data_IF_692026288572
#
_entry.id   IF_692026288572
#
_cell.length_a   1.000
_cell.length_b   1.000
_cell.length_c   1.000
_cell.angle_alpha   90.00
_cell.angle_beta   90.00
_cell.angle_gamma   90.00
#
_symmetry.space_group_name_H-M   'P 1'
#
loop_
_entity.id
_entity.type
_entity.pdbx_description
1 polymer ?
#
# COMPACT_ATOMS: atom_id res chain seq x y z
N UNK A 1 -5.88 23.07 6.25
CA UNK A 1 -7.18 21.97 6.32
C UNK A 1 -7.88 23.01 4.47
N UNK A 2 -7.91 21.66 3.85
CA UNK A 2 -9.01 22.26 2.33
C UNK A 2 -9.86 21.50 3.49
N UNK A 3 -11.15 22.69 3.26
CA UNK A 3 -12.62 21.69 3.81
C UNK A 3 -13.02 21.24 2.25
N UNK A 4 -13.05 19.98 2.18
CA UNK A 4 -13.57 19.71 1.25
C UNK A 4 -15.24 19.37 1.12
N UNK A 5 -15.96 19.86 0.68
CA UNK A 5 -17.34 20.02 -0.01
C UNK A 5 -17.83 19.07 -1.11
N UNK A 6 -18.02 17.68 -0.79
CA UNK A 6 -18.73 17.16 -1.48
C UNK A 6 -20.44 17.53 -1.83
N UNK A 7 -20.13 17.17 -3.27
CA UNK A 7 -21.57 17.43 -3.97
C UNK A 7 -22.39 16.50 -4.13
N UNK A 8 -23.33 16.23 -3.78
CA UNK A 8 -24.38 14.56 -3.92
C UNK A 8 -26.01 15.15 -4.59
N UNK A 9 -26.45 14.45 -5.45
CA UNK A 9 -28.11 14.79 -5.60
C UNK A 9 -28.59 13.91 -5.35
N UNK A 10 -29.15 13.96 -4.74
CA UNK A 10 -30.74 13.20 -3.73
C UNK A 10 -32.14 13.99 -3.93
N UNK A 11 -32.93 13.53 -3.49
CA UNK A 11 -34.09 13.84 -4.09
C UNK A 11 -35.22 13.79 -2.52
N UNK A 12 -35.95 15.00 -2.18
CA UNK A 12 -35.88 15.45 -0.95
C UNK A 12 -36.80 16.86 -0.44
N UNK A 13 -37.15 17.05 0.57
CA UNK A 13 -37.56 18.25 0.73
C UNK A 13 -36.50 19.12 1.04
N UNK A 14 -36.09 20.98 0.34
CA UNK A 14 -35.44 21.48 0.74
C UNK A 14 -35.84 22.09 1.82
N UNK A 15 -34.86 22.22 2.90
CA UNK A 15 -34.66 22.21 4.19
C UNK A 15 -35.20 23.66 4.62
N UNK A 16 -34.67 24.71 3.59
CA UNK A 16 -35.03 26.36 3.43
C UNK A 16 -36.20 26.95 2.75
N UNK A 17 -37.26 25.78 1.79
CA UNK A 17 -38.17 26.19 1.04
C UNK A 17 -38.75 25.34 1.25
N UNK A 18 -39.21 24.05 1.80
CA UNK A 18 -39.93 23.07 1.73
C UNK A 18 -40.59 22.11 0.76
N UNK A 19 -39.75 22.41 -0.73
CA UNK A 19 -39.80 22.10 -1.90
C UNK A 19 -39.63 20.58 -2.44
N UNK A 20 -40.27 19.42 -2.40
CA UNK A 20 -39.50 18.54 -3.33
C UNK A 20 -38.67 18.83 -4.37
N UNK A 21 -37.61 18.75 -4.74
CA UNK A 21 -36.96 18.89 -6.00
C UNK A 21 -35.14 18.11 -5.61
N UNK A 22 -34.75 18.16 -6.96
CA UNK A 22 -33.49 17.33 -6.98
C UNK A 22 -32.74 18.48 -6.02
N UNK A 23 -31.76 17.71 -5.12
CA UNK A 23 -31.35 18.46 -3.57
C UNK A 23 -30.17 18.29 -4.03
N UNK A 24 -28.73 19.20 -4.35
CA UNK A 24 -27.21 19.02 -3.83
C UNK A 24 -27.20 19.07 -2.57
N UNK A 25 -26.52 17.66 -1.90
CA UNK A 25 -26.19 17.96 -0.59
C UNK A 25 -24.75 18.45 -0.76
N UNK A 26 -24.90 19.30 0.67
CA UNK A 26 -23.21 20.57 0.61
C UNK A 26 -22.93 19.82 1.57
N UNK A 27 -21.66 19.09 2.11
CA UNK A 27 -21.03 18.59 3.35
C UNK A 27 -20.32 19.94 4.08
N UNK A 28 -20.77 20.72 4.52
CA UNK A 28 -20.21 21.41 5.71
C UNK A 28 -19.49 21.19 7.21
N UNK A 29 -18.59 20.60 7.41
CA UNK A 29 -18.14 19.76 8.78
C UNK A 29 -18.53 18.93 9.33
N UNK A 30 -18.82 17.75 8.32
CA UNK A 30 -19.26 16.45 7.96
C UNK A 30 -20.65 16.16 8.68
N UNK A 31 -22.15 17.48 8.17
CA UNK A 31 -22.99 17.25 8.28
C UNK A 31 -23.91 17.72 6.66
N UNK A 32 -24.34 16.63 6.00
CA UNK A 32 -24.95 16.92 5.17
C UNK A 32 -26.20 18.10 4.88
N UNK A 33 -25.88 18.97 4.43
CA UNK A 33 -27.11 20.31 4.04
C UNK A 33 -27.87 19.96 2.98
N UNK A 34 -29.28 19.87 2.85
CA UNK A 34 -29.53 19.21 1.51
C UNK A 34 -30.32 20.62 0.67
N UNK A 35 -30.21 21.45 -0.26
CA UNK A 35 -30.14 22.66 -0.56
C UNK A 35 -30.98 22.51 -2.03
N UNK A 36 -31.99 22.64 -2.53
CA UNK A 36 -32.51 23.08 -4.08
C UNK A 36 -31.58 23.93 -5.40
N UNK A 37 -31.32 23.98 -6.13
CA UNK A 37 -30.56 24.52 -7.09
C UNK A 37 -31.03 25.55 -6.99
N UNK A 38 -32.30 26.26 -6.51
CA UNK A 38 -32.50 27.49 -6.31
C UNK A 38 -31.81 28.18 -5.06
N UNK A 39 -31.81 27.60 -3.83
CA UNK A 39 -31.16 28.16 -2.80
C UNK A 39 -29.72 27.93 -3.04
N UNK A 40 -28.90 27.09 -3.72
CA UNK A 40 -27.68 27.37 -4.49
C UNK A 40 -27.38 28.20 -4.87
N UNK A 41 -28.25 28.92 -6.00
CA UNK A 41 -28.17 29.94 -6.71
C UNK A 41 -27.92 31.43 -6.35
N UNK A 42 -29.61 31.32 -5.27
CA UNK A 42 -29.52 32.16 -4.12
C UNK A 42 -28.25 32.57 -3.19
N UNK A 43 -27.61 31.92 -2.71
CA UNK A 43 -26.34 31.33 -2.08
C UNK A 43 -25.24 32.18 -2.25
N UNK A 44 -24.85 31.58 -4.20
CA UNK A 44 -23.98 32.04 -4.70
C UNK A 44 -24.40 33.36 -5.49
N UNK A 45 -25.13 34.37 -5.57
CA UNK A 45 -25.49 35.58 -5.70
C UNK A 45 -25.30 36.31 -4.05
N UNK A 46 -25.92 35.47 -3.19
CA UNK A 46 -25.12 36.19 -1.89
C UNK A 46 -23.76 36.77 -1.56
N UNK A 47 -23.26 35.33 -1.97
CA UNK A 47 -21.59 35.70 -1.79
C UNK A 47 -21.14 36.68 -2.88
N UNK A 48 -21.52 36.67 -4.14
CA UNK A 48 -21.42 37.72 -4.89
C UNK A 48 -21.57 39.41 -4.21
N UNK A 49 -22.59 39.55 -3.74
CA UNK A 49 -23.45 40.18 -3.38
C UNK A 49 -21.89 41.08 -1.88
N UNK A 50 -21.02 39.88 -1.65
CA UNK A 50 -20.22 40.20 -0.70
C UNK A 50 -19.11 41.20 -1.18
N UNK A 51 -18.96 40.96 -2.52
CA UNK A 51 -18.08 41.67 -2.89
C UNK A 51 -16.65 41.38 -3.45
N UNK A 52 -16.62 40.00 -3.65
CA UNK A 52 -15.63 38.99 -3.53
C UNK A 52 -15.33 38.83 -5.27
N UNK A 53 -14.48 39.02 -5.63
CA UNK A 53 -15.01 38.91 -7.66
C UNK A 53 -13.99 38.07 -8.46
N UNK A 54 -14.37 37.48 -8.85
CA UNK A 54 -13.25 36.16 -9.38
C UNK A 54 -11.23 37.17 -9.71
N UNK A 55 -11.84 38.10 -10.02
CA UNK A 55 -10.21 38.83 -9.90
C UNK A 55 -9.74 39.12 -8.57
N UNK A 56 -10.40 39.54 -7.71
CA UNK A 56 -10.02 39.50 -5.82
C UNK A 56 -9.61 37.80 -5.63
N UNK A 57 -10.25 37.03 -5.95
CA UNK A 57 -10.27 35.43 -5.48
C UNK A 57 -8.87 35.39 -6.49
N UNK A 58 -7.82 35.40 -7.67
CA UNK A 58 -7.29 35.04 -8.20
C UNK A 58 -6.11 35.96 -7.55
N UNK A 59 -6.10 37.24 -6.97
CA UNK A 59 -5.20 38.28 -6.38
C UNK A 59 -4.82 37.70 -5.48
N UNK A 60 -5.69 36.85 -4.40
CA UNK A 60 -5.45 36.47 -2.96
C UNK A 60 -4.47 34.73 -3.72
N UNK A 61 -5.42 34.31 -4.63
CA UNK A 61 -4.31 33.12 -4.72
C UNK A 61 -3.11 33.29 -4.94
N UNK A 62 -2.62 34.66 -5.82
CA UNK A 62 -1.29 34.77 -6.29
C UNK A 62 -0.59 35.31 -5.36
N UNK A 63 -0.85 36.10 -4.27
CA UNK A 63 -0.83 36.16 -2.81
C UNK A 63 -0.31 34.82 -2.06
N UNK A 64 -1.08 34.30 -2.27
CA UNK A 64 -0.75 33.15 -0.83
C UNK A 64 0.41 32.47 -1.69
N UNK A 65 0.64 32.14 -3.13
CA UNK A 65 1.39 31.14 -3.47
C UNK A 65 2.64 32.42 -3.38
N UNK A 66 2.76 33.16 -3.40
CA UNK A 66 4.05 34.04 -3.59
C UNK A 66 4.50 33.77 -1.55
N UNK A 67 3.44 34.00 -0.99
CA UNK A 67 3.90 33.85 0.13
C UNK A 67 4.22 32.60 0.59
N UNK A 68 4.00 31.30 -0.32
CA UNK A 68 4.21 29.81 -0.16
C UNK A 68 5.45 29.83 -0.32
N UNK A 69 6.02 30.37 -1.38
CA UNK A 69 7.51 30.73 -2.34
C UNK A 69 8.27 31.08 -0.84
N UNK A 70 7.91 32.09 -0.13
CA UNK A 70 8.79 32.47 0.34
C UNK A 70 9.23 32.25 1.85
N UNK A 71 8.19 31.41 2.72
CA UNK A 71 8.21 30.68 3.14
C UNK A 71 8.64 28.88 3.05
N UNK A 72 8.80 28.90 1.74
CA UNK A 72 9.58 27.43 0.90
C UNK A 72 11.50 28.00 1.25
N UNK A 73 11.54 28.76 0.38
CA UNK A 73 12.82 29.65 0.53
C UNK A 73 13.29 29.86 1.90
N UNK A 74 12.92 29.99 3.17
CA UNK A 74 13.02 30.36 4.35
C UNK A 74 13.82 28.87 4.89
N UNK A 75 13.09 27.72 4.20
CA UNK A 75 13.27 26.32 4.77
C UNK A 75 14.69 26.29 4.04
N UNK A 76 15.69 26.12 4.69
CA UNK A 76 16.62 25.66 4.54
C UNK A 76 16.55 24.06 4.28
N UNK A 77 16.91 23.73 3.59
CA UNK A 77 16.49 22.13 2.84
C UNK A 77 17.98 21.63 3.14
N UNK A 78 18.82 21.54 4.38
CA UNK A 78 19.80 20.46 4.87
C UNK A 78 19.63 19.14 3.62
N UNK A 79 20.63 19.18 3.10
CA UNK A 79 21.21 17.65 2.75
C UNK A 79 21.16 16.47 3.13
N UNK A 80 20.50 15.71 3.14
CA UNK A 80 20.35 14.60 3.90
C UNK A 80 21.68 13.74 4.43
N UNK A 81 22.93 14.36 3.62
CA UNK A 81 24.04 13.33 4.24
C UNK A 81 24.53 14.14 5.05
N UNK A 82 24.17 15.70 5.21
CA UNK A 82 24.88 16.66 5.79
C UNK A 82 24.50 16.42 7.92
N UNK A 83 22.35 16.14 7.65
CA UNK A 83 22.07 15.31 8.62
C UNK A 83 22.22 14.13 9.24
N UNK A 84 23.04 13.16 8.00
CA UNK A 84 23.40 11.65 8.52
C UNK A 84 24.77 11.73 8.74
N UNK A 85 25.61 12.94 8.70
CA UNK A 85 26.88 13.00 9.54
C UNK A 85 26.47 13.42 10.91
N UNK A 86 25.88 14.27 11.31
CA UNK A 86 25.32 14.34 12.76
C UNK A 86 24.44 13.43 13.56
N UNK A 87 23.97 12.39 13.17
CA UNK A 87 23.05 11.01 13.63
C UNK A 87 24.21 10.22 13.92
N UNK A 88 24.14 9.58 15.47
CA UNK A 88 24.91 8.43 15.65
C UNK A 88 25.24 7.43 14.88
N UNK A 89 25.72 6.46 14.73
CA UNK A 89 25.82 4.87 13.84
C UNK A 89 24.37 4.57 14.66
N UNK A 90 24.10 3.20 13.62
CA UNK A 90 23.36 2.64 14.37
C UNK A 90 24.17 1.15 15.27
N UNK A 91 23.46 1.04 16.54
CA UNK A 91 24.32 0.07 17.27
C UNK A 91 24.71 -1.47 16.84
N UNK A 92 25.69 -2.46 16.65
CA UNK A 92 25.32 -3.49 16.46
C UNK A 92 23.93 -4.70 16.78
N UNK A 93 23.28 -4.59 15.51
CA UNK A 93 21.82 -5.21 15.70
C UNK A 93 22.11 -6.90 16.10
N UNK A 94 21.40 -7.49 17.11
CA UNK A 94 21.53 -8.70 17.45
C UNK A 94 20.53 -9.50 17.31
N UNK A 95 19.79 -9.54 16.03
CA UNK A 95 18.04 -9.70 15.38
C UNK A 95 18.76 -11.60 15.22
N UNK A 96 17.85 -12.12 15.97
CA UNK A 96 17.75 -13.32 15.55
C UNK A 96 16.96 -14.25 15.13
N UNK A 97 16.51 -15.35 14.83
CA UNK A 97 15.56 -16.29 14.44
C UNK A 97 15.10 -16.59 15.66
N UNK A 98 13.51 -16.64 15.70
CA UNK A 98 13.16 -16.95 17.10
C UNK A 98 11.96 -18.01 16.75
N UNK A 99 11.35 -17.77 15.48
CA UNK A 99 10.72 -19.07 15.09
C UNK A 99 11.01 -19.20 13.86
N UNK A 100 10.29 -20.84 13.32
CA UNK A 100 10.29 -21.18 12.21
C UNK A 100 9.19 -21.88 11.54
N UNK A 101 8.07 -21.35 10.39
CA UNK A 101 6.77 -21.85 10.16
C UNK A 101 7.07 -23.07 9.47
N UNK A 102 6.63 -24.35 9.88
CA UNK A 102 7.45 -25.33 8.89
C UNK A 102 5.40 -25.49 8.11
N UNK A 103 5.45 -25.91 6.86
CA UNK A 103 3.88 -26.72 6.54
C UNK A 103 3.73 -26.18 5.20
N UNK A 104 4.78 -25.62 4.52
CA UNK A 104 4.37 -25.21 2.86
C UNK A 104 5.10 -26.65 2.37
N UNK A 105 4.46 -26.90 1.12
CA UNK A 105 4.91 -27.48 0.39
C UNK A 105 6.11 -27.43 -0.70
N UNK A 106 5.96 -25.98 -1.15
CA UNK A 106 6.62 -25.65 -2.18
C UNK A 106 7.42 -24.32 -2.12
N UNK A 107 7.35 -23.41 -2.47
CA UNK A 107 8.08 -21.81 -2.30
C UNK A 107 7.31 -21.16 -1.90
N UNK A 108 7.48 -20.29 -0.74
CA UNK A 108 6.57 -19.12 -0.33
C UNK A 108 7.11 -17.90 -1.34
N UNK A 109 5.93 -17.70 -1.33
CA UNK A 109 5.57 -16.71 -2.29
C UNK A 109 5.45 -14.80 -2.30
N UNK A 110 4.31 -15.08 -0.81
CA UNK A 110 3.62 -13.68 -0.56
C UNK A 110 3.26 -14.03 0.98
N UNK A 111 3.70 -12.79 1.80
CA UNK A 111 2.77 -13.05 3.10
C UNK A 111 2.42 -11.50 3.53
N UNK A 112 1.50 -11.90 4.66
CA UNK A 112 0.96 -10.34 5.28
C UNK A 112 0.43 -10.57 7.06
N UNK A 113 1.23 -9.98 7.50
CA UNK A 113 0.86 -9.93 9.03
C UNK A 113 -0.96 -9.33 9.04
N UNK A 114 -1.73 -9.86 10.24
CA UNK A 114 -2.59 -9.80 10.90
C UNK A 114 -1.95 -8.14 11.31
N UNK A 115 -3.60 -7.02 11.55
CA UNK A 115 -2.84 -5.45 12.72
C UNK A 115 -3.23 -6.35 14.38
N UNK A 116 -3.60 -7.47 14.53
CA UNK A 116 -3.93 -8.22 15.99
C UNK A 116 -2.14 -8.86 16.06
N UNK A 117 -1.67 -8.20 15.61
CA UNK A 117 0.27 -8.78 15.73
C UNK A 117 0.56 -10.11 15.94
N UNK A 118 -0.64 -11.28 15.78
CA UNK A 118 -0.45 -12.51 15.76
C UNK A 118 -0.30 -13.36 14.90
N UNK A 119 -1.13 -13.04 14.16
CA UNK A 119 -1.26 -14.03 12.72
C UNK A 119 -0.83 -13.25 11.41
N UNK A 120 -0.45 -14.08 10.61
CA UNK A 120 0.05 -13.92 9.78
C UNK A 120 -0.33 -15.13 8.32
N UNK A 121 -0.64 -14.97 7.46
CA UNK A 121 -0.84 -15.29 6.10
C UNK A 121 0.38 -15.37 5.51
N UNK A 122 0.30 -16.62 4.77
CA UNK A 122 1.22 -16.48 3.25
C UNK A 122 0.32 -17.80 2.64
N UNK A 123 1.11 -17.33 1.36
CA UNK A 123 1.19 -18.05 0.24
C UNK A 123 2.23 -18.82 -0.57
N UNK A 124 2.08 -19.37 -1.67
CA UNK A 124 3.17 -20.82 -1.89
C UNK A 124 2.51 -20.51 -3.30
N UNK A 125 3.17 -21.48 -4.12
CA UNK A 125 3.52 -22.40 -5.36
C UNK A 125 2.84 -23.72 -5.45
N UNK A 126 2.74 -24.23 -4.07
CA UNK A 126 1.69 -25.47 -3.90
C UNK A 126 0.63 -25.09 -3.71
N UNK A 127 -0.22 -24.22 -4.49
CA UNK A 127 -1.68 -23.50 -4.46
C UNK A 127 -2.35 -23.45 -2.63
N UNK A 128 -1.72 -23.13 -1.83
CA UNK A 128 -1.88 -23.13 -0.08
C UNK A 128 -1.21 -21.90 0.08
N UNK A 129 -2.49 -21.46 0.69
CA UNK A 129 -2.74 -20.52 1.94
C UNK A 129 -2.92 -20.68 3.38
N UNK A 130 -2.13 -20.23 4.12
CA UNK A 130 -1.69 -20.46 5.61
C UNK A 130 -2.22 -19.48 6.29
N UNK A 131 -3.12 -19.72 6.85
CA UNK A 131 -2.89 -18.81 8.55
C UNK A 131 -2.29 -19.57 9.24
N UNK A 132 -1.31 -18.32 10.36
CA UNK A 132 -0.45 -19.21 11.40
C UNK A 132 -0.85 -18.34 12.87
N UNK A 133 -0.74 -19.06 13.70
CA UNK A 133 0.23 -18.28 14.85
C UNK A 133 1.39 -17.63 15.35
N UNK A 134 2.09 -16.86 15.42
CA UNK A 134 3.59 -16.17 15.13
C UNK A 134 3.79 -16.59 16.31
N UNK A 135 3.01 -17.49 17.58
CA UNK A 135 3.78 -17.33 18.55
C UNK A 135 3.95 -18.76 18.93
N UNK A 136 2.94 -19.79 18.80
CA UNK A 136 2.71 -20.66 18.51
C UNK A 136 3.09 -21.74 17.88
N UNK A 137 3.63 -21.17 16.34
CA UNK A 137 3.58 -21.41 15.03
C UNK A 137 3.09 -22.64 14.78
N UNK A 138 1.75 -22.63 15.24
CA UNK A 138 0.39 -23.62 14.70
C UNK A 138 -0.22 -23.01 13.23
N UNK A 139 -0.66 -23.96 12.67
CA UNK A 139 -1.76 -23.46 11.42
C UNK A 139 -2.91 -23.21 11.94
N UNK A 140 -3.67 -22.15 12.08
CA UNK A 140 -4.69 -22.08 11.95
C UNK A 140 -5.99 -22.37 10.98
N UNK A 141 -5.45 -21.94 10.28
CA UNK A 141 -6.35 -22.47 8.87
C UNK A 141 -5.45 -22.53 7.81
N UNK A 142 -5.70 -23.15 7.00
CA UNK A 142 -4.96 -23.93 5.42
C UNK A 142 -6.24 -23.83 4.62
N UNK A 143 -6.16 -23.15 2.99
CA UNK A 143 -6.87 -22.89 2.26
C UNK A 143 -6.26 -23.58 1.04
N UNK A 144 -6.82 -24.44 0.36
CA UNK A 144 -5.99 -25.03 -1.24
C UNK A 144 -6.75 -24.46 -2.33
N UNK A 145 -6.34 -23.56 -2.75
CA UNK A 145 -6.58 -22.80 -4.31
C UNK A 145 -6.89 -23.53 -5.32
N UNK A 146 -7.45 -23.51 -6.04
CA UNK A 146 -8.18 -24.10 -7.89
C UNK A 146 -6.72 -24.29 -8.69
N UNK A 147 -5.74 -23.19 -8.45
CA UNK A 147 -4.24 -23.00 -9.05
C UNK A 147 -3.10 -23.12 -8.06
N UNK A 148 -1.95 -23.68 -8.47
CA UNK A 148 -1.02 -23.16 -8.43
C UNK A 148 -0.31 -21.89 -8.48
N UNK A 149 1.09 -22.09 -7.27
CA UNK A 149 1.36 -20.08 -7.98
C UNK A 149 0.56 -19.48 -7.29
N UNK A 150 0.00 -19.42 -6.03
CA UNK A 150 -0.53 -18.29 -4.98
C UNK A 150 0.56 -16.79 -5.04
N UNK A 151 0.62 -16.21 -5.67
CA UNK A 151 1.75 -15.27 -6.05
C UNK A 151 1.16 -13.82 -4.38
N UNK A 152 -0.11 -13.76 -4.13
CA UNK A 152 -0.62 -12.63 -3.48
C UNK A 152 -1.50 -12.95 -2.72
N UNK A 153 -1.07 -12.57 -1.36
CA UNK A 153 -1.79 -12.89 0.03
C UNK A 153 -2.02 -11.13 0.79
N UNK A 154 -3.14 -10.95 1.19
CA UNK A 154 -3.58 -9.70 2.19
C UNK A 154 -4.29 -10.43 3.61
N UNK A 155 -4.07 -9.38 4.47
CA UNK A 155 -5.47 -9.75 5.81
C UNK A 155 -5.94 -8.58 5.59
N UNK A 156 -7.20 -8.72 5.80
CA UNK A 156 -8.48 -7.61 5.95
C UNK A 156 -8.01 -6.69 7.34
N UNK A 157 -8.15 -5.50 7.57
CA UNK A 157 -7.85 -4.81 8.56
C UNK A 157 -8.26 -4.88 9.70
N UNK A 158 -9.62 -5.78 9.52
CA UNK A 158 -10.28 -6.16 11.03
C UNK A 158 -9.80 -7.50 11.11
N UNK A 159 -9.11 -8.35 10.31
CA UNK A 159 -8.83 -9.76 10.86
C UNK A 159 -9.53 -10.65 10.44
N UNK A 160 -10.81 -10.53 10.18
CA UNK A 160 -11.43 -11.39 9.83
C UNK A 160 -11.84 -12.06 8.78
N UNK A 161 -10.63 -11.55 7.46
CA UNK A 161 -10.56 -12.03 6.24
C UNK A 161 -9.26 -12.33 5.53
N UNK A 162 -8.81 -13.03 4.91
CA UNK A 162 -8.15 -12.99 3.85
C UNK A 162 -8.31 -13.28 2.53
N UNK A 163 -7.43 -12.12 0.74
CA UNK A 163 -7.25 -12.02 0.16
C UNK A 163 -5.99 -12.73 -0.39
N UNK A 164 -6.50 -13.78 -1.63
CA UNK A 164 -5.45 -14.50 -2.23
C UNK A 164 -5.83 -14.53 -3.88
N UNK A 165 -4.48 -14.53 -4.83
CA UNK A 165 -5.00 -14.93 -5.72
C UNK A 165 -3.44 -14.99 -6.64
N UNK A 166 -3.45 -15.65 -7.77
CA UNK A 166 -1.79 -15.69 -8.27
C UNK A 166 -2.10 -15.86 -10.25
N UNK A 167 -1.73 -17.05 -10.34
CA UNK A 167 -1.93 -17.49 -12.02
C UNK A 167 -3.48 -17.79 -12.03
N UNK A 168 -4.19 -18.26 -11.23
CA UNK A 168 -5.88 -17.96 -12.03
C UNK A 168 -6.78 -16.83 -12.17
N UNK A 169 -5.52 -15.63 -12.30
CA UNK A 169 -6.17 -13.81 -12.60
C UNK A 169 -7.38 -13.29 -11.62
N UNK A 170 -7.73 -14.62 -10.60
CA UNK A 170 -8.56 -13.65 -10.12
C UNK A 170 -7.97 -13.46 -8.38
N UNK A 171 -8.98 -12.50 -7.59
CA UNK A 171 -8.45 -12.77 -6.49
C UNK A 171 -9.44 -13.23 -5.72
N UNK A 172 -9.70 -14.08 -4.87
CA UNK A 172 -10.48 -14.62 -3.65
C UNK A 172 -10.54 -13.82 -2.54
N UNK A 173 -12.04 -13.72 -1.57
CA UNK A 173 -11.62 -13.44 0.01
C UNK A 173 -12.03 -14.48 0.30
N UNK A 174 -11.67 -15.07 1.66
CA UNK A 174 -11.98 -15.70 2.13
C UNK A 174 -12.29 -15.45 3.66
N UNK A 175 -13.34 -15.44 4.31
CA UNK A 175 -13.71 -14.81 5.60
C UNK A 175 -13.37 -16.33 6.60
N UNK A 176 -12.33 -15.49 7.32
CA UNK A 176 -12.08 -16.55 8.42
C UNK A 176 -13.16 -16.61 9.59
N UNK A 177 -13.84 -17.61 9.67
CA UNK A 177 -14.58 -18.05 10.59
C UNK A 177 -14.11 -18.18 11.88
N UNK A 178 -14.88 -18.39 13.28
CA UNK A 178 -14.43 -18.17 14.31
C UNK A 178 -14.19 -20.12 14.79
N UNK A 179 -15.22 -21.25 13.72
CA UNK A 179 -15.11 -21.94 13.82
C UNK A 179 -14.10 -22.98 13.30
N UNK A 180 -13.34 -23.50 14.08
CA UNK A 180 -12.03 -24.40 13.13
C UNK A 180 -12.67 -25.42 12.35
N UNK A 181 -14.31 -25.55 12.16
CA UNK A 181 -14.92 -27.20 11.71
C UNK A 181 -14.93 -26.55 10.01
N UNK A 182 -15.00 -25.14 10.26
CA UNK A 182 -15.93 -24.88 8.62
C UNK A 182 -14.99 -24.62 7.53
N UNK A 183 -15.10 -25.31 6.44
CA UNK A 183 -15.06 -25.39 4.88
C UNK A 183 -14.77 -24.04 4.26
N UNK A 184 -13.19 -23.54 4.83
CA UNK A 184 -13.29 -22.03 4.07
C UNK A 184 -13.10 -22.07 2.57
N UNK A 185 -12.74 -22.81 1.73
CA UNK A 185 -13.00 -23.07 0.65
C UNK A 185 -14.32 -23.28 0.33
N UNK A 186 -16.20 -23.54 0.78
CA UNK A 186 -16.76 -23.14 0.55
C UNK A 186 -17.91 -21.62 0.73
N UNK A 187 -17.07 -20.87 0.92
CA UNK A 187 -17.36 -19.73 1.77
C UNK A 187 -16.54 -18.22 0.68
N UNK A 188 -15.42 -18.85 0.07
CA UNK A 188 -14.88 -17.86 -1.01
C UNK A 188 -15.92 -17.37 -1.96
N UNK A 189 -15.25 -16.07 -2.06
CA UNK A 189 -15.73 -15.06 -3.00
C UNK A 189 -14.70 -14.09 -4.00
N UNK A 190 -15.02 -14.60 -5.01
CA UNK A 190 -14.33 -14.39 -5.88
C UNK A 190 -14.57 -12.92 -6.22
N UNK A 191 -13.49 -11.57 -6.22
CA UNK A 191 -13.48 -9.98 -5.51
C UNK A 191 -13.13 -9.65 -6.87
N UNK A 192 -12.00 -10.28 -7.70
CA UNK A 192 -11.19 -9.42 -8.44
C UNK A 192 -11.24 -10.23 -9.81
N UNK A 193 -10.87 -9.78 -10.62
CA UNK A 193 -11.20 -10.62 -12.27
C UNK A 193 -9.72 -9.74 -13.25
N UNK A 194 -8.77 -10.04 -13.98
CA UNK A 194 -7.69 -9.69 -14.38
C UNK A 194 -7.74 -10.36 -15.56
N UNK A 195 -7.48 -9.65 -16.97
CA UNK A 195 -7.07 -10.91 -17.91
C UNK A 195 -5.91 -10.96 -17.61
N UNK A 196 -4.74 -11.15 -16.79
CA UNK A 196 -3.40 -11.84 -16.55
C UNK A 196 -3.19 -12.36 -15.05
N UNK A 197 -2.02 -12.81 -14.40
CA UNK A 197 -1.81 -13.14 -13.47
C UNK A 197 -2.38 -11.95 -12.61
N UNK A 198 -2.69 -12.34 -11.12
CA UNK A 198 -2.77 -11.22 -9.95
C UNK A 198 -1.05 -11.35 -9.59
N UNK A 199 -0.37 -10.49 -9.54
CA UNK A 199 0.69 -10.14 -9.00
C UNK A 199 0.91 -9.50 -7.43
N UNK A 200 -0.19 -8.69 -7.33
CA UNK A 200 -0.40 -8.67 -5.75
C UNK A 200 -1.73 -8.14 -5.20
N UNK A 201 -1.78 -7.81 -4.01
CA UNK A 201 -3.22 -7.45 -3.54
C UNK A 201 -3.18 -6.96 -2.19
N UNK A 202 -4.16 -5.96 -1.94
CA UNK A 202 -4.20 -5.45 -0.51
C UNK A 202 -5.03 -4.67 0.00
N UNK A 203 -5.80 -4.99 1.17
CA UNK A 203 -7.25 -4.25 1.75
C UNK A 203 -6.71 -2.71 1.75
N UNK A 204 -7.48 -1.58 1.49
CA UNK A 204 -7.68 -0.15 2.07
C UNK A 204 -7.47 -0.45 3.40
N UNK A 205 -7.76 0.80 4.16
CA UNK A 205 -8.25 1.05 5.25
C UNK A 205 -9.24 0.44 5.73
N UNK A 206 -10.13 -0.24 4.94
CA UNK A 206 -11.44 -0.78 4.89
C UNK A 206 -11.27 -2.19 4.54
N UNK A 207 -11.96 -3.09 5.06
CA UNK A 207 -12.60 -4.71 4.34
C UNK A 207 -13.10 -4.26 3.23
N UNK A 208 -13.70 -3.55 2.82
CA UNK A 208 -14.71 -3.47 2.03
C UNK A 208 -14.35 -2.74 0.33
N UNK A 209 -13.06 -2.61 0.65
CA UNK A 209 -12.25 -2.16 -0.58
C UNK A 209 -10.95 -3.34 -0.84
N UNK A 210 -10.27 -4.05 -1.75
CA UNK A 210 -9.58 -4.49 -2.37
C UNK A 210 -8.80 -3.58 -3.21
N UNK A 211 -7.61 -3.74 -3.26
CA UNK A 211 -6.45 -2.73 -4.39
C UNK A 211 -5.78 -4.11 -4.99
N UNK A 212 -5.70 -4.53 -6.31
CA UNK A 212 -4.74 -5.18 -7.04
C UNK A 212 -3.81 -4.96 -7.86
N UNK A 213 -2.80 -5.86 -8.63
CA UNK A 213 -2.01 -5.75 -9.42
C UNK A 213 -2.09 -6.53 -10.30
N UNK A 214 -1.69 -6.60 -11.64
CA UNK A 214 -1.79 -7.27 -12.52
C UNK A 214 -0.51 -7.84 -13.81
N UNK A 215 0.26 -8.59 -14.28
CA UNK A 215 0.49 -9.39 -14.93
C UNK A 215 0.11 -8.59 -16.50
N UNK A 216 -1.45 -7.76 -16.66
CA UNK A 216 -1.80 -7.09 -17.83
C UNK A 216 -1.50 -5.97 -17.63
N UNK A 217 -0.66 -5.18 -16.93
CA UNK A 217 0.06 -3.95 -17.11
C UNK A 217 -0.90 -3.07 -16.01
N UNK A 218 -2.07 -3.47 -15.48
CA UNK A 218 -2.82 -2.45 -14.74
C UNK A 218 -3.08 -3.03 -13.21
N UNK A 219 -3.86 -1.66 -12.31
CA UNK A 219 -4.02 -1.89 -11.39
C UNK A 219 -5.15 -1.64 -11.29
N UNK A 220 -6.24 -2.20 -10.23
CA UNK A 220 -7.89 -1.78 -10.01
C UNK A 220 -8.27 -1.86 -8.59
N UNK A 221 -9.06 -1.20 -8.47
CA UNK A 221 -10.13 -1.07 -7.16
C UNK A 221 -11.32 -1.93 -7.40
N UNK A 222 -11.31 -2.39 -6.29
CA UNK A 222 -12.63 -3.77 -6.05
C UNK A 222 -13.07 -3.24 -5.17
N UNK A 223 -15.25 -3.53 -5.14
CA UNK A 223 -15.78 -3.67 -3.74
C UNK A 223 -15.79 -5.01 -3.42
N UNK A 224 -15.42 -5.31 -2.39
CA UNK A 224 -15.40 -6.64 -1.63
C UNK A 224 -16.60 -7.29 -1.67
N UNK A 225 -17.51 -6.81 -1.13
CA UNK A 225 -19.60 -7.11 -1.13
C UNK A 225 -19.89 -7.45 -2.91
N UNK A 226 -19.40 -6.57 -3.48
CA UNK A 226 -20.56 -6.50 -4.90
C UNK A 226 -19.37 -7.25 -5.97
N UNK A 227 -18.15 -7.43 -5.89
CA UNK A 227 -17.37 -7.77 -6.68
C UNK A 227 -17.24 -6.91 -7.88
N UNK A 228 -17.93 -5.55 -7.66
CA UNK A 228 -17.53 -4.65 -8.70
C UNK A 228 -16.34 -3.50 -9.14
N UNK A 229 -15.75 -3.62 -9.93
CA UNK A 229 -14.63 -2.86 -10.14
C UNK A 229 -14.88 -1.35 -9.83
N UNK A 230 -14.06 -0.91 -9.04
CA UNK A 230 -14.78 0.83 -9.04
C UNK A 230 -14.11 1.47 -9.68
N UNK A 231 -12.69 0.99 -9.76
CA UNK A 231 -11.75 1.79 -10.34
C UNK A 231 -10.74 1.48 -10.81
N UNK A 232 -9.79 1.37 -12.31
CA UNK A 232 -8.68 1.09 -12.69
C UNK A 232 -7.85 2.27 -13.28
N UNK A 233 -6.72 1.69 -13.00
CA UNK A 233 -5.35 2.40 -13.17
C UNK A 233 -4.49 2.17 -14.59
N UNK A 234 -4.14 2.73 -15.36
CA UNK A 234 -3.57 2.53 -16.60
C UNK A 234 -2.96 3.21 -16.61
N UNK A 235 -1.26 2.98 -16.75
CA UNK A 235 -0.31 3.41 -17.35
C UNK A 235 1.11 2.82 -17.91
N UNK A 236 1.14 2.12 -16.84
CA UNK A 236 2.25 0.67 -16.69
C UNK A 236 2.20 0.28 -18.41
N UNK A 237 3.45 -0.13 -18.85
CA UNK A 237 3.23 -0.43 -20.48
C UNK A 237 3.80 -2.42 -20.73
N UNK A 238 4.29 -2.35 -18.94
CA UNK A 238 4.34 -4.00 -18.70
C UNK A 238 3.64 -4.40 -17.56
N UNK A 239 4.27 -5.76 -17.29
CA UNK A 239 3.54 -6.50 -16.53
C UNK A 239 3.46 -5.89 -14.76
N UNK A 240 2.67 -5.15 -14.12
CA UNK A 240 3.22 -4.53 -12.69
C UNK A 240 3.08 -6.10 -11.70
N UNK A 241 4.09 -5.84 -10.84
CA UNK A 241 4.42 -6.81 -10.00
C UNK A 241 4.64 -6.62 -8.46
N UNK A 242 4.08 -5.22 -7.72
CA UNK A 242 4.02 -4.89 -6.62
C UNK A 242 3.45 -3.72 -6.56
N UNK A 243 2.55 -3.48 -5.33
CA UNK A 243 1.63 -2.08 -5.30
C UNK A 243 2.05 -2.30 -3.61
N UNK A 244 1.91 -1.19 -2.67
CA UNK A 244 1.47 -0.51 -1.98
C UNK A 244 0.71 0.25 -1.49
N UNK A 245 -0.12 0.43 -0.18
CA UNK A 245 -1.09 1.64 -0.28
C UNK A 245 -0.67 2.67 0.42
N UNK A 246 -0.37 3.67 0.55
CA UNK A 246 0.06 5.13 1.14
C UNK A 246 -0.56 5.03 2.64
N UNK A 247 -0.11 5.38 4.06
CA UNK A 247 -0.14 5.10 5.20
C UNK A 247 -0.65 6.38 5.47
N UNK A 248 -1.72 6.71 5.28
CA UNK A 248 -2.50 7.89 5.87
C UNK A 248 -3.63 7.65 6.16
N UNK A 249 -4.43 8.30 6.79
CA UNK A 249 -5.49 8.11 7.64
C UNK A 249 -6.81 8.31 5.96
N UNK A 250 -6.16 9.23 5.15
CA UNK A 250 -7.13 9.10 4.15
C UNK A 250 -7.15 8.33 3.19
N UNK A 251 -5.80 7.29 2.90
CA UNK A 251 -5.62 5.80 2.05
C UNK A 251 -5.81 6.25 0.81
N UNK A 252 -5.59 7.71 -0.09
CA UNK A 252 -5.83 7.78 -0.90
C UNK A 252 -4.66 7.73 -2.73
N UNK A 253 -3.44 7.45 -1.45
CA UNK A 253 -2.69 7.09 -2.76
C UNK A 253 -2.00 5.46 -2.83
N UNK A 254 -1.40 5.28 -3.52
CA UNK A 254 -0.60 3.92 -3.70
C UNK A 254 0.54 4.01 -4.85
N UNK A 255 1.25 3.41 -4.42
CA UNK A 255 2.33 2.86 -5.46
C UNK A 255 2.69 1.74 -6.05
N UNK A 256 2.61 1.54 -7.08
CA UNK A 256 2.80 0.59 -8.03
C UNK A 256 4.29 0.42 -8.97
N UNK A 257 4.75 -1.13 -8.63
CA UNK A 257 6.39 -1.03 -9.68
C UNK A 257 5.36 -2.23 -10.63
N UNK A 258 6.72 -2.06 -11.80
CA UNK A 258 6.72 -3.18 -12.68
C UNK A 258 8.14 -3.30 -13.57
N UNK A 259 7.92 -4.32 -14.33
CA UNK A 259 8.59 -4.22 -15.57
C UNK A 259 9.13 -3.88 -16.54
N UNK A 260 7.96 -2.50 -16.44
CA UNK A 260 8.68 -1.73 -17.25
C UNK A 260 9.13 0.00 -16.83
N UNK A 261 9.93 -1.02 -15.43
CA UNK A 261 10.87 -0.15 -14.77
C UNK A 261 10.87 1.04 -14.29
N UNK A 262 9.66 1.12 -14.12
CA UNK A 262 8.63 2.71 -13.62
C UNK A 262 8.19 2.30 -12.04
N UNK A 263 8.14 3.12 -11.31
CA UNK A 263 6.86 3.16 -10.09
C UNK A 263 6.18 4.44 -10.15
N UNK A 264 5.15 3.82 -10.29
CA UNK A 264 4.28 4.95 -10.31
C UNK A 264 3.32 5.42 -9.09
N UNK A 265 3.03 6.66 -8.69
CA UNK A 265 2.20 7.03 -7.74
C UNK A 265 0.46 7.31 -8.53
N UNK A 266 -0.43 6.85 -7.50
CA UNK A 266 -1.67 6.96 -8.38
C UNK A 266 -2.61 7.63 -7.16
N UNK A 267 -3.27 8.73 -7.59
CA UNK A 267 -4.36 9.18 -6.73
C UNK A 267 -5.47 7.73 -6.88
N UNK A 268 -6.18 7.32 -6.26
CA UNK A 268 -7.49 6.19 -6.20
C UNK A 268 -8.76 6.95 -6.29
N UNK A 269 -8.81 8.26 -6.13
CA UNK A 269 -9.95 9.29 -6.44
C UNK A 269 -10.08 9.75 -7.63
N UNK A 270 -9.35 9.91 -8.41
CA UNK A 270 -9.04 10.29 -9.22
C UNK A 270 -8.86 9.49 -10.21
N UNK A 271 -7.86 8.38 -10.49
CA UNK A 271 -7.95 7.27 -10.82
C UNK A 271 -6.64 7.27 -11.91
N UNK A 272 -5.93 8.95 -11.61
CA UNK A 272 -4.75 9.37 -12.24
C UNK A 272 -3.23 9.12 -12.08
N UNK A 273 -2.07 9.16 -12.70
CA UNK A 273 -0.91 9.07 -12.46
C UNK A 273 -0.35 10.36 -11.75
N UNK A 274 -0.32 10.61 -10.79
CA UNK A 274 0.70 11.47 -10.00
C UNK A 274 1.56 11.55 -10.26
N UNK A 275 2.78 10.84 -10.53
CA UNK A 275 4.10 10.78 -10.48
C UNK A 275 4.60 9.46 -10.50
N UNK A 276 5.91 9.63 -12.00
CA UNK A 276 6.12 8.07 -12.53
C UNK A 276 7.75 8.75 -12.13
N UNK A 277 8.60 7.60 -11.94
CA UNK A 277 10.06 7.18 -11.48
C UNK A 277 10.50 6.06 -12.53
N UNK A 278 11.80 6.76 -13.15
CA UNK A 278 12.00 6.04 -13.89
C UNK A 278 13.64 6.15 -13.64
N UNK A 279 14.18 5.46 -13.04
CA UNK A 279 15.47 5.41 -12.19
C UNK A 279 15.72 3.77 -12.41
N UNK A 280 15.39 3.33 -12.18
CA UNK A 280 15.81 1.26 -12.21
C UNK A 280 15.95 1.30 -13.67
N UNK A 281 17.25 0.38 -13.92
CA UNK A 281 17.52 -0.41 -15.41
C UNK A 281 17.06 -1.73 -15.59
N UNK A 282 16.32 -2.44 -14.53
CA UNK A 282 15.39 -3.29 -14.91
C UNK A 282 13.88 -3.65 -14.28
N UNK A 283 13.46 -4.72 -14.00
CA UNK A 283 12.13 -4.65 -13.57
C UNK A 283 12.01 -4.53 -11.94
N UNK A 284 10.98 -3.72 -11.82
CA UNK A 284 10.64 -3.25 -10.37
C UNK A 284 9.97 -4.56 -9.41
N UNK A 285 10.57 -4.87 -8.95
CA UNK A 285 10.21 -6.53 -8.18
C UNK A 285 9.28 -6.27 -7.28
N UNK A 286 9.51 -4.77 -6.03
CA UNK A 286 8.87 -4.24 -4.73
C UNK A 286 8.73 -3.03 -4.92
N UNK A 287 8.04 -2.62 -4.34
CA UNK A 287 7.61 -1.20 -4.42
C UNK A 287 6.46 -1.19 -2.54
N UNK A 288 7.55 -0.34 -1.42
CA UNK A 288 7.00 0.19 0.09
C UNK A 288 7.12 1.24 0.38
N UNK A 289 5.71 1.83 0.73
CA UNK A 289 5.88 3.10 1.47
C UNK A 289 6.66 3.01 2.56
N UNK A 290 7.49 4.32 2.78
CA UNK A 290 7.84 4.74 4.83
C UNK A 290 6.57 4.68 5.66
N UNK A 291 6.56 4.50 6.73
CA UNK A 291 5.49 4.55 7.67
C UNK A 291 5.29 5.89 7.77
N UNK A 292 5.73 7.25 7.46
CA UNK A 292 5.32 8.52 7.31
C UNK A 292 4.46 8.66 6.29
N UNK A 293 4.87 7.92 5.01
CA UNK A 293 3.80 8.48 4.20
C UNK A 293 4.38 9.79 2.78
N UNK A 294 5.54 9.83 3.38
CA UNK A 294 5.79 11.09 2.70
C UNK A 294 7.58 10.38 1.47
N UNK A 295 7.80 9.27 1.71
CA UNK A 295 8.51 8.30 0.73
C UNK A 295 8.34 6.68 0.68
N UNK A 296 8.54 5.98 -0.74
CA UNK A 296 8.52 5.08 -0.30
C UNK A 296 9.97 4.44 -1.02
N UNK A 297 10.19 2.88 -0.79
CA UNK A 297 11.49 2.61 -1.37
C UNK A 297 10.53 1.70 -2.73
N UNK A 298 11.70 1.47 -3.81
CA UNK A 298 11.55 0.33 -4.40
C UNK A 298 12.98 -0.59 -4.35
N UNK A 299 12.31 -2.17 -4.83
CA UNK A 299 13.59 -2.71 -5.22
C UNK A 299 13.59 -3.18 -6.41
N UNK A 300 14.69 -3.77 -7.51
CA UNK A 300 14.62 -4.12 -8.93
C UNK A 300 15.90 -5.34 -8.99
N UNK A 301 15.24 -5.55 -10.42
CA UNK A 301 16.20 -6.80 -10.55
C UNK A 301 17.63 -6.51 -11.59
N UNK A 302 17.92 -5.32 -11.54
CA UNK A 302 19.05 -3.85 -11.56
C UNK A 302 20.15 -4.26 -10.33
N UNK A 303 19.45 -4.81 -9.42
CA UNK A 303 20.24 -5.24 -8.38
C UNK A 303 20.49 -3.77 -7.22
N UNK A 304 19.55 -3.47 -7.20
CA UNK A 304 19.36 -2.04 -6.73
C UNK A 304 17.95 -1.50 -5.81
N UNK A 305 18.34 -0.95 -4.75
CA UNK A 305 17.17 -0.72 -4.12
C UNK A 305 17.19 1.01 -4.07
N UNK A 306 16.48 1.70 -4.64
CA UNK A 306 15.85 2.55 -4.21
C UNK A 306 14.88 3.47 -3.54
N UNK A 307 15.15 4.87 -2.62
CA UNK A 307 14.42 5.01 -1.90
C UNK A 307 14.28 6.90 -2.31
N UNK A 308 12.79 6.90 -2.69
CA UNK A 308 12.11 8.05 -3.14
C UNK A 308 11.30 9.00 -2.29
N UNK A 309 11.86 10.08 -1.76
CA UNK A 309 10.91 11.57 -0.75
C UNK A 309 10.04 11.91 -2.24
N UNK A 310 8.41 11.91 -2.17
CA UNK A 310 7.64 11.92 -2.83
C UNK A 310 7.73 13.63 -2.88
N UNK A 311 8.11 14.26 -2.11
CA UNK A 311 8.83 15.70 -2.26
C UNK A 311 10.24 16.51 -2.77
N UNK A 312 10.94 15.67 -2.82
CA UNK A 312 12.61 15.79 -2.96
C UNK A 312 13.39 14.64 -3.97
N UNK A 313 13.89 14.87 -4.70
CA UNK A 313 14.50 13.39 -5.34
C UNK A 313 15.63 13.75 -4.36
N UNK A 314 16.25 12.28 -3.97
CA UNK A 314 17.51 11.77 -3.39
C UNK A 314 17.38 10.28 -4.42
N UNK A 315 18.52 10.03 -4.46
CA UNK A 315 19.28 8.59 -4.98
C UNK A 315 19.89 8.21 -3.75
N UNK A 316 19.57 6.92 -3.38
CA UNK A 316 20.71 5.64 -2.89
C UNK A 316 20.77 4.60 -3.69
N UNK A 317 21.74 3.96 -3.77
CA UNK A 317 21.93 2.86 -4.62
C UNK A 317 22.74 2.33 -3.56
N UNK A 318 21.96 1.04 -3.58
CA UNK A 318 22.33 -0.42 -2.86
C UNK A 318 22.35 -1.12 -3.61
N UNK A 319 23.46 -2.16 -3.81
CA UNK A 319 23.12 -3.16 -4.76
C UNK A 319 22.53 -4.49 -4.04
N UNK A 320 21.75 -5.50 -5.13
CA UNK A 320 21.26 -7.20 -5.38
C UNK A 320 20.11 -7.10 -4.66
N UNK A 321 19.44 -8.02 -5.75
CA UNK A 321 17.50 -7.96 -5.65
C UNK A 321 17.09 -8.07 -4.51
N UNK A 322 15.77 -7.33 -4.20
CA UNK A 322 15.16 -6.93 -3.29
C UNK A 322 14.17 -7.43 -2.78
N UNK A 323 13.15 -7.66 -1.92
CA UNK A 323 12.41 -7.49 -1.36
C UNK A 323 12.32 -6.61 -0.29
N UNK A 324 12.13 -5.23 0.52
CA UNK A 324 12.33 -4.12 0.87
C UNK A 324 11.12 -4.16 1.99
N UNK A 325 11.77 -3.81 3.46
CA UNK A 325 10.83 -3.45 4.39
C UNK A 325 11.45 -2.37 5.44
N UNK A 326 10.31 -1.30 5.87
CA UNK A 326 10.88 -0.49 6.36
C UNK A 326 10.43 -0.32 7.81
N UNK A 327 11.87 -0.25 8.91
CA UNK A 327 11.08 -0.34 10.34
C UNK A 327 11.26 1.43 10.44
N UNK A 328 9.88 1.61 11.57
CA UNK A 328 10.30 3.10 11.83
C UNK A 328 11.13 4.06 11.62
N UNK A 329 11.41 4.83 10.95
CA UNK A 329 12.39 5.74 9.84
C UNK A 329 12.99 5.57 9.76
N UNK A 330 14.26 4.98 10.23
CA UNK A 330 15.28 4.38 9.29
C UNK A 330 15.91 3.19 9.34
N UNK A 331 15.98 2.22 9.60
CA UNK A 331 16.56 0.43 9.19
C UNK A 331 15.11 0.22 8.07
N UNK A 332 16.19 -0.56 6.60
CA UNK A 332 15.41 -0.75 5.87
C UNK A 332 15.80 -2.72 5.69
N UNK A 333 14.93 -3.10 5.93
CA UNK A 333 15.06 -4.87 5.75
C UNK A 333 14.63 -5.19 4.38
N UNK A 334 16.11 -6.06 4.03
CA UNK A 334 15.98 -6.38 2.28
C UNK A 334 16.55 -7.90 2.10
N UNK A 335 15.33 -8.21 1.64
CA UNK A 335 15.70 -10.07 1.10
C UNK A 335 16.02 -10.21 -0.02
N UNK A 336 16.92 -11.63 -0.16
CA UNK A 336 18.09 -10.90 -1.34
C UNK A 336 17.74 -12.68 -2.25
N UNK A 337 18.50 -12.52 -3.39
CA UNK A 337 18.77 -14.16 -4.33
C UNK A 337 19.80 -15.19 -3.32
N UNK A 338 20.68 -13.99 -2.59
CA UNK A 338 22.07 -14.82 -2.04
C UNK A 338 21.61 -15.85 -0.69
N UNK A 339 19.96 -16.03 -0.51
CA UNK A 339 19.53 -16.17 0.51
C UNK A 339 19.65 -15.23 1.98
N UNK A 340 20.03 -14.56 2.15
CA UNK A 340 20.72 -13.34 3.13
C UNK A 340 19.07 -12.05 3.13
N UNK A 341 19.35 -11.57 4.26
CA UNK A 341 18.52 -10.75 4.41
C UNK A 341 19.39 -9.46 5.26
N UNK A 342 19.41 -8.16 4.41
CA UNK A 342 20.40 -7.21 4.80
C UNK A 342 19.53 -6.47 5.64
N UNK A 343 20.24 -5.48 6.13
CA UNK A 343 19.69 -4.58 7.58
C UNK A 343 20.84 -2.97 6.67
N UNK A 344 19.81 -2.40 6.63
CA UNK A 344 20.68 -0.93 6.10
C UNK A 344 20.48 0.04 6.41
N UNK A 345 21.20 0.73 6.94
CA UNK A 345 21.04 2.67 7.48
C UNK A 345 20.59 3.48 6.37
N UNK A 346 19.26 3.66 6.31
CA UNK A 346 18.67 4.76 5.29
C UNK A 346 19.39 5.61 5.08
N UNK A 347 19.94 6.41 6.05
CA UNK A 347 19.78 7.28 6.57
C UNK A 347 21.49 7.81 5.80
N UNK A 348 22.31 6.35 6.32
CA UNK A 348 23.42 6.55 5.97
C UNK A 348 23.99 6.11 4.86
N UNK A 349 23.13 5.24 4.24
CA UNK A 349 23.13 4.44 2.79
C UNK A 349 24.30 2.97 2.94
N UNK A 350 24.25 3.19 4.33
CA UNK A 350 25.35 1.30 4.85
C UNK A 350 24.54 0.70 5.31
N UNK A 351 25.32 -0.61 4.71
CA UNK A 351 24.67 -2.16 5.75
C UNK A 351 25.14 -2.14 7.08
N UNK A 352 24.11 -1.97 7.85
CA UNK A 352 24.26 -2.49 9.52
C UNK A 352 24.26 -3.74 9.31
N UNK A 353 23.83 -4.49 9.22
CA UNK A 353 23.80 -5.98 9.64
C UNK A 353 23.26 -6.98 8.18
N UNK A 354 23.67 -8.08 8.25
CA UNK A 354 23.30 -9.45 7.62
C UNK A 354 22.65 -10.45 8.35
N UNK A 355 21.84 -11.07 8.18
CA UNK A 355 21.14 -11.94 8.87
C UNK A 355 21.05 -13.53 7.78
N UNK A 356 21.66 -14.31 8.57
CA UNK A 356 21.50 -15.85 7.87
C UNK A 356 20.44 -16.36 8.66
N UNK A 357 20.17 -17.49 7.71
CA UNK A 357 19.63 -18.69 8.17
C UNK A 357 18.63 -19.13 6.86
N UNK A 358 18.03 -18.76 5.98
CA UNK A 358 17.53 -19.13 5.04
C UNK A 358 18.36 -19.90 3.64
N UNK A 359 17.98 -21.21 3.42
CA UNK A 359 18.46 -21.91 2.33
C UNK A 359 18.28 -21.96 1.19
N UNK A 360 17.46 -20.94 0.76
CA UNK A 360 17.10 -19.94 -0.49
C UNK A 360 16.82 -19.08 -0.30
N UNK A 361 16.48 -18.69 -1.51
CA UNK A 361 16.07 -17.31 -2.12
C UNK A 361 14.76 -16.65 -1.32
N UNK A 362 15.14 -15.31 -0.12
CA UNK A 362 14.22 -14.38 0.27
C UNK A 362 12.81 -13.99 -0.54
N UNK A 363 11.77 -14.64 -0.80
CA UNK A 363 10.97 -13.96 -1.68
C UNK A 363 9.87 -13.13 -1.25
N UNK A 364 9.48 -12.53 0.61
CA UNK A 364 8.93 -12.14 0.67
C UNK A 364 9.56 -11.10 2.64
N UNK A 365 9.27 -10.18 2.82
CA UNK A 365 9.37 -9.90 4.41
C UNK A 365 8.57 -8.79 5.19
N UNK A 366 7.89 -9.16 6.08
CA UNK A 366 7.24 -7.78 6.62
C UNK A 366 7.06 -8.18 7.88
N UNK A 367 7.55 -6.84 8.40
CA UNK A 367 7.33 -5.88 9.90
C UNK A 367 6.39 -6.60 10.79
N UNK A 368 5.75 -6.60 11.65
CA UNK A 368 4.79 -6.97 12.63
C UNK A 368 4.50 -5.53 12.80
N UNK A 369 2.84 -5.10 12.93
CA UNK A 369 2.28 -3.66 13.27
C UNK A 369 2.97 -3.01 13.70
N UNK A 370 3.29 -3.68 15.24
CA UNK A 370 4.02 -2.83 15.98
C UNK A 370 5.98 -2.53 15.80
N UNK A 371 6.01 -3.42 15.36
CA UNK A 371 7.13 -2.54 14.79
C UNK A 371 8.73 -3.53 15.74
N UNK A 372 8.28 -4.53 16.75
CA UNK A 372 9.08 -5.25 17.54
C UNK A 372 9.30 -6.62 16.69
N UNK A 373 9.26 -6.87 15.55
CA UNK A 373 9.53 -8.51 15.01
C UNK A 373 9.17 -8.35 13.37
N UNK A 374 10.09 -8.94 12.51
CA UNK A 374 9.36 -9.58 11.20
C UNK A 374 9.87 -10.65 10.93
N UNK A 375 9.11 -10.73 9.79
CA UNK A 375 8.71 -12.25 9.56
C UNK A 375 9.06 -12.25 7.89
N UNK A 376 9.69 -13.06 7.44
CA UNK A 376 10.30 -13.35 6.30
C UNK A 376 9.86 -14.96 5.48
N UNK A 377 9.81 -15.34 4.49
CA UNK A 377 9.62 -16.02 3.81
C UNK A 377 10.14 -16.34 2.49
N UNK A 378 10.65 -17.81 2.00
CA UNK A 378 11.91 -18.27 1.45
C UNK A 378 11.22 -19.12 0.40
N UNK A 379 12.20 -19.48 -0.38
CA UNK A 379 11.66 -20.43 -1.55
C UNK A 379 12.06 -21.72 -1.08
N UNK A 380 12.86 -22.18 0.37
CA UNK A 380 13.09 -23.07 1.25
C UNK A 380 11.87 -23.44 1.81
N UNK A 381 11.01 -22.92 1.39
CA UNK A 381 9.63 -23.50 2.03
C UNK A 381 9.07 -23.08 3.15
N UNK A 382 9.80 -22.31 3.78
CA UNK A 382 9.57 -22.37 5.84
C UNK A 382 9.26 -20.33 5.32
N UNK A 383 8.95 -19.98 6.21
CA UNK A 383 8.90 -18.31 7.18
C UNK A 383 9.89 -18.71 8.13
N UNK A 384 10.25 -17.28 8.21
CA UNK A 384 10.98 -17.09 9.27
C UNK A 384 10.79 -15.98 10.73
N UNK A 385 10.63 -15.71 12.00
CA UNK A 385 10.28 -14.52 12.69
C UNK A 385 11.77 -14.50 13.81
N UNK A 386 11.81 -13.08 13.06
CA UNK A 386 12.96 -12.54 13.40
C UNK A 386 12.75 -11.22 14.56
N UNK A 387 13.62 -11.34 15.69
CA UNK A 387 13.41 -10.05 16.99
C UNK A 387 14.65 -10.09 17.40
#
# INVERSE_FOLDING_TARGET
MCDQTFLAITFGPCESCGVTKPLMNIYLKNEPINYCSLCVELMACQALAKGESVASLKKESETLKAKLEEERGKLHDVELHQVAEKVETVAQLTIKTRRTLKGHGNKVLCMDWCKDKRRIVSSSQDGKVIVWDAFTTNKEHAVTMPCTWVMACAYAPSGCAVACGGLDNKCSVYPLSLDKNENLSAKKKSVAMHTNYLSSCTFTNSDMQLLTSSGDGTCALWDVESGQLLQSFHGHSADVLSLDLAPSETGNTFVSGGCDKKANIWDMRSGQNVQSFETHESDINTVKYYPSGDAFASGSDDATVSAYPICNLFHSFLHDLCLILIFPGRLLFAGYNDYTINVWDVLKGSRVSILFGHENRVSTVRVSPDGTAFCSGSWDNTLRIWA
#
